data_IF_089210691193
#
_entry.id   IF_089210691193
#
_cell.length_a   1.000
_cell.length_b   1.000
_cell.length_c   1.000
_cell.angle_alpha   90.00
_cell.angle_beta   90.00
_cell.angle_gamma   90.00
#
_symmetry.space_group_name_H-M   'P 1'
#
loop_
_entity.id
_entity.type
_entity.pdbx_description
1 polymer ?
#
# COMPACT_ATOMS: atom_id res chain seq x y z
N UNK A 1 14.54 -12.53 24.06
CA UNK A 1 14.78 -12.01 22.99
C UNK A 1 13.10 -11.33 21.93
N UNK A 2 13.12 -11.05 21.83
CA UNK A 2 12.06 -10.41 20.56
C UNK A 2 11.84 -8.42 20.33
N UNK A 3 13.06 -8.11 19.64
CA UNK A 3 13.07 -6.59 19.35
C UNK A 3 11.97 -6.57 18.60
N UNK A 4 11.34 -4.94 19.52
CA UNK A 4 10.61 -4.40 19.26
C UNK A 4 11.16 -2.62 18.75
N UNK A 5 11.83 -3.72 17.50
CA UNK A 5 12.44 -2.42 16.38
C UNK A 5 11.75 -1.13 15.98
N UNK A 6 11.22 -0.56 17.33
CA UNK A 6 10.69 1.02 16.62
C UNK A 6 12.03 1.64 16.18
N UNK A 7 11.87 1.42 14.66
CA UNK A 7 12.46 2.04 13.70
C UNK A 7 11.92 3.41 12.55
N UNK A 8 10.78 3.95 13.22
CA UNK A 8 9.92 5.20 12.26
C UNK A 8 10.32 6.68 13.00
N UNK A 9 12.08 7.03 12.69
CA UNK A 9 12.02 8.05 12.87
C UNK A 9 13.46 8.44 12.07
N UNK A 10 13.21 9.01 10.44
CA UNK A 10 14.05 10.28 10.26
C UNK A 10 13.47 10.50 8.98
N UNK A 11 12.49 12.23 8.82
CA UNK A 11 11.80 12.68 7.86
C UNK A 11 10.75 12.12 6.94
N UNK A 12 10.01 13.04 6.89
CA UNK A 12 8.58 12.39 5.90
C UNK A 12 9.21 11.68 5.03
N UNK A 13 8.78 10.59 4.18
CA UNK A 13 8.80 10.06 3.01
C UNK A 13 8.37 11.32 1.70
N UNK A 14 9.34 11.12 1.21
CA UNK A 14 9.20 12.23 -0.04
C UNK A 14 8.13 11.46 -1.09
N UNK A 15 8.64 10.01 -1.20
CA UNK A 15 8.10 9.14 -1.99
C UNK A 15 8.23 7.22 -1.53
N UNK A 16 7.10 6.49 -2.39
CA UNK A 16 7.72 5.29 -1.72
C UNK A 16 8.13 4.82 -1.43
N UNK A 17 9.53 4.59 -2.20
CA UNK A 17 10.72 4.23 -1.95
C UNK A 17 11.52 4.62 -0.65
N UNK A 18 11.14 6.26 -0.09
CA UNK A 18 12.35 6.62 1.07
C UNK A 18 11.06 6.03 2.06
N UNK A 19 9.56 5.75 1.81
CA UNK A 19 8.76 4.59 2.44
C UNK A 19 9.59 3.83 3.38
N UNK A 20 9.50 2.79 2.07
CA UNK A 20 10.36 0.95 1.84
C UNK A 20 11.66 1.30 2.53
N UNK A 21 12.29 2.14 2.71
CA UNK A 21 13.65 2.83 3.24
C UNK A 21 13.86 2.73 5.04
N UNK A 22 12.62 2.99 5.56
CA UNK A 22 12.34 3.23 6.88
C UNK A 22 11.37 1.77 7.34
N UNK A 23 11.33 0.58 5.98
CA UNK A 23 10.67 -0.45 6.55
C UNK A 23 11.91 -1.22 7.23
N UNK A 24 12.02 -2.26 8.21
CA UNK A 24 12.09 -3.74 8.12
C UNK A 24 12.96 -4.60 7.23
N UNK A 25 13.87 -5.09 6.53
CA UNK A 25 13.83 -5.46 5.13
C UNK A 25 12.88 -6.80 5.18
N UNK A 26 12.63 -7.92 6.10
CA UNK A 26 11.38 -8.44 5.89
C UNK A 26 10.25 -8.08 5.14
N UNK A 27 9.47 -6.88 5.88
CA UNK A 27 8.29 -6.28 5.29
C UNK A 27 8.51 -5.37 4.38
N UNK A 28 9.76 -5.09 3.83
CA UNK A 28 10.41 -4.60 2.54
C UNK A 28 9.97 -5.01 1.27
N UNK A 29 10.54 -6.43 1.56
CA UNK A 29 10.31 -7.39 0.13
C UNK A 29 8.86 -7.54 0.26
N UNK A 30 8.12 -8.07 0.90
CA UNK A 30 6.83 -8.33 1.00
C UNK A 30 5.69 -6.85 0.29
N UNK A 31 6.17 -5.80 0.68
CA UNK A 31 5.75 -4.28 0.36
C UNK A 31 6.37 -3.85 -1.07
N UNK A 32 7.27 -4.36 -1.52
CA UNK A 32 7.72 -4.35 -3.20
C UNK A 32 6.57 -5.02 -3.59
N UNK A 33 6.79 -6.41 -3.34
CA UNK A 33 6.31 -7.21 -4.37
C UNK A 33 4.54 -6.65 -4.42
N UNK A 34 3.59 -6.11 -3.19
CA UNK A 34 2.58 -5.85 -3.15
C UNK A 34 2.35 -4.70 -4.10
N UNK A 35 3.37 -3.53 -4.07
CA UNK A 35 3.61 -2.56 -5.13
C UNK A 35 3.61 -2.64 -6.83
N UNK A 36 4.25 -3.82 -6.98
CA UNK A 36 4.08 -4.12 -8.29
C UNK A 36 3.16 -5.16 -8.55
N UNK A 37 2.31 -6.11 -7.74
CA UNK A 37 1.11 -6.32 -8.17
C UNK A 37 0.16 -5.09 -8.34
N UNK A 38 0.07 -3.89 -7.18
CA UNK A 38 -1.05 -2.80 -7.69
C UNK A 38 -0.79 -2.23 -8.96
N UNK A 39 0.20 -2.35 -9.33
CA UNK A 39 0.97 -1.21 -10.39
C UNK A 39 0.49 -1.98 -11.62
N UNK A 40 0.57 -3.70 -11.63
CA UNK A 40 0.77 -4.41 -12.86
C UNK A 40 -1.38 -4.12 -13.04
N UNK A 41 -1.78 -4.31 -11.78
CA UNK A 41 -3.63 -4.13 -11.80
C UNK A 41 -3.96 -3.41 -12.32
N UNK A 42 -3.47 -2.15 -12.03
CA UNK A 42 -3.61 -0.75 -12.10
C UNK A 42 -2.78 0.46 -12.98
N UNK A 43 -2.30 0.22 -13.75
CA UNK A 43 -0.73 0.92 -14.40
C UNK A 43 -1.62 2.30 -14.40
N UNK A 44 -2.82 2.78 -14.77
CA UNK A 44 -3.05 4.30 -14.47
C UNK A 44 -3.19 5.15 -13.04
N UNK A 45 -2.97 4.12 -12.17
CA UNK A 45 -2.76 4.42 -10.72
C UNK A 45 -1.43 5.49 -10.65
N UNK A 46 -1.62 6.41 -9.89
CA UNK A 46 -0.14 7.09 -9.62
C UNK A 46 0.11 7.15 -7.87
N UNK A 47 1.24 6.81 -7.77
CA UNK A 47 1.79 6.46 -6.54
C UNK A 47 2.58 7.65 -5.59
N UNK A 48 1.49 8.02 -4.94
CA UNK A 48 1.92 9.21 -3.92
C UNK A 48 2.21 9.07 -2.60
N UNK A 49 2.87 9.76 -1.83
CA UNK A 49 2.55 9.96 -0.38
C UNK A 49 1.58 10.62 0.31
N UNK A 50 1.02 10.07 0.73
CA UNK A 50 -0.40 10.45 1.69
C UNK A 50 -0.78 10.22 3.05
N UNK A 51 -0.52 11.04 3.96
CA UNK A 51 -0.47 10.90 5.28
C UNK A 51 0.65 10.15 6.26
N UNK A 52 2.09 10.32 5.16
CA UNK A 52 3.29 9.63 5.25
C UNK A 52 2.96 7.87 4.73
N UNK A 53 1.76 7.45 4.43
CA UNK A 53 1.68 6.34 3.64
C UNK A 53 1.45 6.28 1.93
N UNK A 54 1.93 5.01 1.88
CA UNK A 54 2.14 4.80 0.19
C UNK A 54 0.66 4.64 -0.03
N UNK A 55 0.36 5.59 -1.57
CA UNK A 55 -1.18 5.44 -1.53
C UNK A 55 -1.17 5.82 -3.26
N UNK A 56 -1.59 4.56 -3.71
CA UNK A 56 -2.35 4.73 -5.41
C UNK A 56 -3.44 5.54 -5.26
N UNK A 57 -3.43 6.68 -6.60
CA UNK A 57 -4.73 7.67 -6.88
C UNK A 57 -4.88 7.39 -8.19
N UNK A 58 -6.11 7.09 -8.58
CA UNK A 58 -6.94 6.99 -9.71
C UNK A 58 -7.76 8.12 -10.06
N UNK A 59 -7.38 8.85 -11.12
CA UNK A 59 -8.27 10.38 -11.77
C UNK A 59 -8.11 11.16 -10.15
N UNK A 60 -7.11 11.20 -9.61
CA UNK A 60 -7.26 12.07 -8.51
C UNK A 60 -7.34 11.45 -7.35
N UNK A 61 -8.10 10.59 -7.66
CA UNK A 61 -9.09 9.97 -6.48
C UNK A 61 -8.44 8.93 -5.51
N UNK A 62 -7.87 8.35 -3.98
CA UNK A 62 -7.42 7.85 -3.39
C UNK A 62 -8.29 6.25 -3.20
N UNK A 63 -7.24 4.91 -4.45
CA UNK A 63 -8.09 4.12 -4.23
C UNK A 63 -7.45 2.51 -3.42
N UNK A 64 -6.30 2.82 -2.95
CA UNK A 64 -5.13 2.15 -2.50
C UNK A 64 -4.53 2.54 -1.60
N UNK A 65 -4.20 2.32 -0.40
CA UNK A 65 -2.73 2.17 0.57
C UNK A 65 -2.49 1.08 1.03
N UNK A 66 -0.82 1.50 1.01
CA UNK A 66 -0.76 0.08 1.76
C UNK A 66 0.88 0.66 2.45
N UNK A 67 1.18 -0.36 3.00
CA UNK A 67 2.40 -0.08 3.89
C UNK A 67 2.33 -1.06 5.52
N UNK A 68 3.72 -0.80 6.13
CA UNK A 68 3.75 -1.74 7.16
C UNK A 68 3.35 -0.79 8.45
N UNK A 69 1.71 -0.62 8.74
CA UNK A 69 1.44 -0.33 9.70
C UNK A 69 0.30 -1.38 10.46
N UNK A 70 0.47 -1.08 11.65
CA UNK A 70 0.35 -2.07 12.71
C UNK A 70 -1.31 -2.27 12.88
N UNK A 71 -1.94 -1.20 12.13
CA UNK A 71 -3.47 -0.24 12.59
C UNK A 71 -4.39 -1.15 12.02
N UNK A 72 -5.13 -1.34 13.54
CA UNK A 72 -6.73 -2.42 13.14
C UNK A 72 -7.72 -1.60 13.02
N UNK A 73 -7.64 -0.99 11.59
CA UNK A 73 -8.87 -0.28 10.82
C UNK A 73 -10.00 -0.99 10.47
N UNK A 74 -11.00 -0.90 10.34
CA UNK A 74 -11.98 -2.03 9.73
C UNK A 74 -12.36 -2.40 8.08
N UNK A 75 -11.17 -1.04 7.29
CA UNK A 75 -10.72 -1.67 6.00
C UNK A 75 -9.76 -1.86 5.67
N UNK A 76 -8.74 -2.29 6.86
CA UNK A 76 -7.46 -3.02 6.07
C UNK A 76 -7.43 -4.30 5.92
N UNK A 77 -7.26 -5.03 4.86
CA UNK A 77 -6.85 -6.58 4.63
C UNK A 77 -5.76 -6.60 4.31
N UNK A 78 -5.29 -7.42 5.84
CA UNK A 78 -4.02 -8.14 5.66
C UNK A 78 -3.64 -9.26 4.80
N UNK A 79 -2.55 -8.98 4.01
CA UNK A 79 -1.98 -10.07 2.81
C UNK A 79 -0.93 -10.56 4.14
N UNK A 80 -1.36 -12.52 4.31
CA UNK A 80 -0.10 -12.52 4.66
C UNK A 80 1.21 -13.14 3.64
N UNK A 81 2.25 -12.27 4.11
CA UNK A 81 3.71 -12.42 3.44
C UNK A 81 4.03 -13.54 2.27
N UNK A 82 3.46 -15.12 2.90
CA UNK A 82 3.85 -16.11 2.56
C UNK A 82 3.01 -16.68 1.27
N UNK A 83 1.69 -15.99 0.75
CA UNK A 83 0.77 -16.29 -0.44
C UNK A 83 1.16 -15.50 -1.52
N UNK A 84 1.41 -16.05 -2.98
CA UNK A 84 1.45 -14.90 -3.72
C UNK A 84 -0.21 -13.63 -4.01
N UNK A 85 0.20 -12.97 -3.12
CA UNK A 85 -1.12 -11.98 -3.78
C UNK A 85 -2.16 -12.50 -4.99
N UNK A 86 -3.12 -12.46 -4.70
CA UNK A 86 -4.26 -13.05 -5.62
C UNK A 86 -4.64 -11.60 -6.28
N UNK A 87 -3.27 -11.14 -7.31
CA UNK A 87 -3.54 -9.57 -7.65
C UNK A 87 -4.90 -9.73 -8.94
N UNK A 88 -6.18 -10.46 -9.15
CA UNK A 88 -6.94 -10.60 -9.42
C UNK A 88 -8.28 -9.97 -8.36
N UNK A 89 -7.24 -10.15 -6.80
CA UNK A 89 -8.53 -9.77 -5.90
C UNK A 89 -8.61 -8.15 -6.02
N UNK A 90 -7.18 -8.37 -5.92
CA UNK A 90 -6.32 -6.78 -5.86
C UNK A 90 -7.08 -5.69 -6.61
N UNK A 91 -7.00 -6.55 -8.29
CA UNK A 91 -7.70 -5.28 -9.27
C UNK A 91 -9.18 -5.46 -8.80
N UNK A 92 -9.70 -6.78 -8.26
CA UNK A 92 -11.38 -6.38 -8.30
C UNK A 92 -12.14 -5.11 -7.19
N UNK A 93 -11.06 -5.39 -6.26
CA UNK A 93 -11.08 -4.37 -5.11
C UNK A 93 -10.61 -3.08 -5.76
N UNK A 94 -9.57 -2.81 -6.46
CA UNK A 94 -9.33 -1.68 -7.19
C UNK A 94 -10.22 -1.56 -7.76
N UNK A 95 -11.13 -1.80 -8.64
CA UNK A 95 -11.94 -1.87 -9.90
C UNK A 95 -13.34 -1.37 -9.19
N UNK A 96 -13.86 -1.99 -8.11
CA UNK A 96 -14.81 -1.91 -7.03
C UNK A 96 -14.66 -0.49 -6.83
N UNK A 97 -13.57 -0.34 -6.13
CA UNK A 97 -13.33 1.06 -5.30
C UNK A 97 -12.99 2.23 -6.44
N UNK A 98 -12.95 2.28 -7.42
CA UNK A 98 -12.80 2.95 -8.81
C UNK A 98 -14.17 3.79 -9.25
N UNK A 99 -14.89 2.44 -9.56
CA UNK A 99 -16.93 2.39 -9.48
C UNK A 99 -17.50 3.39 -8.83
N UNK A 100 -17.03 2.93 -7.56
CA UNK A 100 -17.66 3.57 -6.01
C UNK A 100 -17.60 4.84 -5.97
N UNK A 101 -15.84 5.46 -6.47
CA UNK A 101 -15.40 6.72 -6.33
C UNK A 101 -15.89 7.28 -7.91
N UNK A 102 -16.30 7.02 -9.17
CA UNK A 102 -16.70 7.67 -9.89
C UNK A 102 -18.27 7.65 -9.45
N UNK A 103 -19.12 6.60 -9.02
CA UNK A 103 -20.31 6.77 -8.69
C UNK A 103 -20.67 8.13 -7.80
N UNK A 104 -20.25 8.75 -6.94
CA UNK A 104 -20.28 9.72 -6.61
C UNK A 104 -20.87 9.59 -4.75
N UNK A 105 -20.17 10.13 -4.21
CA UNK A 105 -20.19 9.82 -2.83
C UNK A 105 -20.76 11.57 -2.49
#
# INVERSE_FOLDING_TARGET
MAGKDKGATSAPPKDVDGYLATVAEDARAALQDLRATIKAAVPEAVEVISYQVPTYKYRGRPVVSFGAAQNTSKGTIRFPANEPLPAALVRKLVEARIAENEAGR
#
